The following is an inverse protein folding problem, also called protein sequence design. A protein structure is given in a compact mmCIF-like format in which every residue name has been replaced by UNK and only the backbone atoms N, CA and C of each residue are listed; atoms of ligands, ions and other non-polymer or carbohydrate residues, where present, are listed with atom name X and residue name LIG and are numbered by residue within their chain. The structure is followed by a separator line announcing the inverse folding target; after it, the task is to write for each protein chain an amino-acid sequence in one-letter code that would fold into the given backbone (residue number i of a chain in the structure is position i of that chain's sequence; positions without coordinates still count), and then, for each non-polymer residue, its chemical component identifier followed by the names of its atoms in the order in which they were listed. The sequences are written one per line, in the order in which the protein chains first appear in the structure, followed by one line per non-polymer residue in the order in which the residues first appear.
data_IF_729518611278
#
_entry.id   IF_729518611278
#
_cell.length_a   1.000
_cell.length_b   1.000
_cell.length_c   1.000
_cell.angle_alpha   90.00
_cell.angle_beta   90.00
_cell.angle_gamma   90.00
#
_symmetry.space_group_name_H-M   'P 1'
#
loop_
_entity.id
_entity.type
_entity.pdbx_description
1 polymer ?
#
# COMPACT_ATOMS: atom_id res chain seq x y z
N UNK A 1 31.91 59.80 21.67
CA UNK A 1 30.64 59.56 20.98
C UNK A 1 29.76 60.51 20.21
N UNK A 2 29.26 59.73 19.12
CA UNK A 2 27.87 59.00 18.65
C UNK A 2 27.81 57.45 18.39
N UNK A 3 26.63 56.33 18.76
CA UNK A 3 26.90 55.21 18.49
C UNK A 3 25.80 54.91 17.36
N UNK A 4 26.60 54.42 16.71
CA UNK A 4 25.75 53.81 15.59
C UNK A 4 25.18 52.75 16.15
N UNK A 5 23.72 52.36 16.85
CA UNK A 5 22.87 51.85 17.26
C UNK A 5 22.79 50.91 16.55
N UNK A 6 22.94 49.64 16.10
CA UNK A 6 22.41 48.00 15.33
C UNK A 6 21.07 48.19 15.83
N UNK A 7 20.19 48.88 15.32
CA UNK A 7 18.61 48.68 16.11
C UNK A 7 17.95 47.66 15.36
N UNK A 8 17.98 47.04 14.34
CA UNK A 8 17.00 46.00 13.72
C UNK A 8 17.53 44.55 13.38
N UNK A 9 16.80 43.92 14.07
CA UNK A 9 17.24 42.24 14.62
C UNK A 9 16.66 41.78 12.94
N UNK A 10 17.07 40.59 12.24
CA UNK A 10 16.97 40.38 11.16
C UNK A 10 16.01 39.34 11.49
N UNK A 11 14.93 39.22 12.47
CA UNK A 11 14.37 38.06 12.60
C UNK A 11 12.64 38.10 12.37
N UNK A 12 12.17 40.10 11.97
CA UNK A 12 10.60 39.99 12.45
C UNK A 12 10.55 40.98 11.25
N UNK A 13 11.37 40.83 10.00
CA UNK A 13 10.41 41.70 8.97
C UNK A 13 9.95 40.44 7.92
N UNK A 14 8.65 41.36 7.43
CA UNK A 14 7.33 40.32 6.57
C UNK A 14 8.19 39.36 5.83
N UNK A 15 9.72 40.04 4.80
CA UNK A 15 10.58 39.51 3.91
C UNK A 15 11.18 38.45 4.41
N UNK A 16 11.70 38.41 5.65
CA UNK A 16 12.24 37.29 6.37
C UNK A 16 11.44 36.22 6.31
N UNK A 17 10.12 36.23 7.02
CA UNK A 17 8.63 35.57 7.42
C UNK A 17 8.82 34.87 5.85
N UNK A 18 8.30 35.47 4.41
CA UNK A 18 7.93 34.97 3.61
C UNK A 18 9.14 34.29 2.75
N UNK A 19 10.27 34.58 3.11
CA UNK A 19 11.36 33.89 2.39
C UNK A 19 11.15 32.41 3.54
N UNK A 20 11.19 32.50 4.69
CA UNK A 20 10.92 31.10 5.49
C UNK A 20 10.28 30.19 4.97
N UNK A 21 8.56 31.06 4.48
CA UNK A 21 8.04 30.21 4.03
C UNK A 21 7.88 29.60 2.74
N UNK A 22 8.46 30.25 1.79
CA UNK A 22 8.87 29.50 0.43
C UNK A 22 10.14 28.81 0.43
N UNK A 23 11.04 28.53 1.50
CA UNK A 23 11.94 27.39 2.23
C UNK A 23 11.11 26.22 2.42
N UNK A 24 10.34 26.40 3.27
CA UNK A 24 9.25 25.52 3.89
C UNK A 24 8.15 24.72 2.59
N UNK A 25 8.01 25.41 1.65
CA UNK A 25 7.42 24.97 0.30
C UNK A 25 8.56 24.08 -0.24
N UNK A 26 9.27 24.82 -0.69
CA UNK A 26 10.48 23.62 -1.70
C UNK A 26 11.21 22.68 -0.87
N UNK A 27 11.48 22.93 0.81
CA UNK A 27 11.57 21.53 1.53
C UNK A 27 10.33 20.42 1.42
N UNK A 28 8.97 20.55 1.06
CA UNK A 28 7.84 19.74 1.19
C UNK A 28 8.05 18.98 -0.44
N UNK A 29 8.05 20.18 -0.88
CA UNK A 29 8.44 19.51 -2.45
C UNK A 29 9.07 18.41 -2.49
N UNK A 30 10.45 18.49 -2.24
CA UNK A 30 11.65 17.74 -2.31
C UNK A 30 11.30 16.60 -1.32
N UNK A 31 10.71 16.91 -0.29
CA UNK A 31 10.26 15.49 0.38
C UNK A 31 9.07 14.50 -0.35
N UNK A 32 8.20 15.05 -0.86
CA UNK A 32 7.33 14.41 -2.12
C UNK A 32 8.15 14.03 -3.27
N UNK A 33 8.81 14.40 -3.95
CA UNK A 33 9.87 13.96 -5.01
C UNK A 33 10.51 13.18 -4.14
N UNK A 34 11.19 12.80 -3.17
CA UNK A 34 12.04 11.79 -2.96
C UNK A 34 11.19 10.55 -2.39
N UNK A 35 9.95 10.61 -1.94
CA UNK A 35 8.72 9.82 -1.78
C UNK A 35 8.64 8.98 -3.35
N UNK A 36 8.43 10.03 -4.12
CA UNK A 36 7.53 9.79 -5.22
C UNK A 36 8.74 8.68 -5.79
N UNK A 37 10.00 8.88 -5.89
CA UNK A 37 11.33 7.82 -6.10
C UNK A 37 10.91 6.75 -4.99
N UNK A 38 10.86 6.79 -4.07
CA UNK A 38 10.30 5.56 -3.64
C UNK A 38 9.63 5.06 -3.63
N UNK A 39 8.54 5.35 -4.22
CA UNK A 39 7.04 4.41 -5.28
C UNK A 39 7.93 3.67 -6.38
N UNK A 40 8.11 4.97 -7.22
CA UNK A 40 8.99 4.32 -8.43
C UNK A 40 9.70 3.03 -8.13
N UNK A 41 10.28 2.96 -7.01
CA UNK A 41 11.09 1.90 -6.93
C UNK A 41 10.54 0.83 -5.88
N UNK A 42 9.84 1.00 -5.49
CA UNK A 42 8.53 -0.20 -5.29
C UNK A 42 7.73 -1.05 -6.02
N UNK A 43 7.06 -0.17 -6.99
CA UNK A 43 6.92 -0.41 -8.62
C UNK A 43 7.72 -1.32 -9.09
N UNK A 44 8.88 -1.11 -9.24
CA UNK A 44 9.88 -1.95 -10.07
C UNK A 44 10.21 -3.06 -9.31
N UNK A 45 10.07 -3.32 -7.79
CA UNK A 45 10.45 -4.43 -7.62
C UNK A 45 9.16 -5.51 -7.46
N UNK A 46 8.09 -4.67 -7.33
CA UNK A 46 6.87 -5.87 -7.52
C UNK A 46 6.95 -6.46 -9.10
N UNK A 47 7.42 -5.34 -10.11
CA UNK A 47 7.51 -5.70 -11.34
C UNK A 47 8.63 -6.98 -11.60
N UNK A 48 9.31 -7.03 -11.03
CA UNK A 48 10.95 -8.35 -11.01
C UNK A 48 10.32 -9.16 -10.37
N UNK A 49 9.36 -9.19 -9.37
CA UNK A 49 8.86 -10.07 -8.73
C UNK A 49 7.41 -10.69 -9.54
N UNK A 50 6.81 -10.21 -10.05
CA UNK A 50 5.58 -10.41 -10.86
C UNK A 50 6.01 -11.51 -12.15
N UNK A 51 7.77 -10.72 -12.35
CA UNK A 51 8.15 -11.65 -13.36
C UNK A 51 8.59 -13.31 -13.71
N UNK A 52 8.87 -13.36 -12.03
CA UNK A 52 9.60 -14.40 -11.33
C UNK A 52 8.28 -15.04 -11.44
N UNK A 53 7.25 -14.88 -10.87
CA UNK A 53 6.18 -15.30 -10.40
C UNK A 53 5.77 -16.49 -11.91
N UNK A 54 4.96 -15.27 -13.10
CA UNK A 54 4.78 -15.83 -14.34
C UNK A 54 5.22 -16.69 -14.87
N UNK A 55 7.14 -16.53 -14.91
CA UNK A 55 7.48 -17.43 -15.88
C UNK A 55 7.55 -18.95 -14.57
N UNK A 56 7.32 -18.79 -13.51
CA UNK A 56 6.97 -19.94 -12.55
C UNK A 56 5.91 -21.05 -12.70
N UNK A 57 4.62 -19.90 -12.80
CA UNK A 57 3.48 -20.42 -13.36
C UNK A 57 3.38 -20.90 -14.67
N UNK A 58 3.94 -20.28 -15.65
CA UNK A 58 4.40 -21.00 -17.10
C UNK A 58 5.36 -22.42 -16.70
N UNK A 59 6.06 -22.13 -16.43
CA UNK A 59 6.79 -23.47 -15.85
C UNK A 59 5.93 -24.57 -15.38
N UNK A 60 5.78 -24.42 -14.27
CA UNK A 60 4.92 -25.63 -13.41
C UNK A 60 3.46 -25.80 -14.06
N UNK A 61 2.98 -24.87 -14.97
CA UNK A 61 1.77 -25.56 -16.19
C UNK A 61 2.35 -26.56 -17.36
N UNK A 62 3.11 -25.77 -17.77
CA UNK A 62 3.96 -27.02 -19.05
C UNK A 62 4.87 -28.19 -18.63
N UNK A 63 4.98 -28.41 -17.07
CA UNK A 63 5.79 -29.63 -16.57
C UNK A 63 4.56 -30.48 -15.72
N UNK A 64 2.71 -29.94 -15.28
CA UNK A 64 2.12 -30.43 -15.22
C UNK A 64 2.21 -30.30 -13.55
N UNK A 65 2.57 -29.51 -13.24
CA UNK A 65 2.75 -29.21 -11.53
C UNK A 65 1.04 -29.12 -11.15
N UNK A 66 1.12 -29.02 -9.58
CA UNK A 66 0.02 -29.16 -8.98
C UNK A 66 -1.14 -27.91 -9.07
N UNK A 67 -2.64 -28.14 -9.46
CA UNK A 67 -3.18 -27.23 -9.96
C UNK A 67 -3.53 -25.93 -8.80
N UNK A 68 -3.47 -26.59 -7.49
CA UNK A 68 -3.71 -25.88 -6.70
C UNK A 68 -2.69 -24.99 -6.45
N UNK A 69 -1.46 -25.10 -6.43
CA UNK A 69 0.05 -24.56 -6.47
C UNK A 69 -0.13 -23.47 -7.18
N UNK A 70 -0.69 -23.50 -8.81
CA UNK A 70 -0.44 -22.83 -10.30
C UNK A 70 -1.78 -21.30 -9.70
N UNK A 71 -2.96 -21.98 -8.90
CA UNK A 71 -4.01 -20.99 -8.55
C UNK A 71 -3.35 -20.19 -7.67
N UNK A 72 -2.87 -20.53 -6.56
CA UNK A 72 -2.04 -19.92 -5.59
C UNK A 72 -1.07 -18.86 -5.99
N UNK A 73 -0.11 -19.15 -6.84
CA UNK A 73 0.42 -18.13 -7.51
C UNK A 73 -0.50 -16.99 -8.51
N UNK A 74 -1.43 -17.52 -8.91
CA UNK A 74 -2.25 -16.73 -10.01
C UNK A 74 -2.41 -15.71 -9.00
N UNK A 75 -3.29 -16.00 -8.03
CA UNK A 75 -3.57 -15.28 -7.31
C UNK A 75 -3.10 -14.26 -6.49
N UNK A 76 -1.39 -14.70 -6.11
CA UNK A 76 -0.52 -13.49 -5.77
C UNK A 76 0.04 -12.54 -7.16
N UNK A 77 -0.31 -13.06 -8.37
CA UNK A 77 -0.21 -11.82 -9.34
C UNK A 77 -1.23 -11.30 -9.68
N UNK A 78 -2.78 -11.39 -9.17
CA UNK A 78 -3.64 -10.70 -8.84
C UNK A 78 -3.45 -9.40 -8.14
N UNK A 79 -3.27 -10.09 -6.74
CA UNK A 79 -2.65 -8.50 -5.69
C UNK A 79 -1.36 -8.41 -5.88
N UNK A 80 -0.64 -8.95 -6.55
CA UNK A 80 0.79 -7.81 -6.69
C UNK A 80 -0.08 -6.90 -7.70
N UNK A 81 -0.84 -6.80 -8.64
CA UNK A 81 -1.20 -6.41 -9.65
C UNK A 81 -2.53 -5.12 -9.27
N UNK A 82 -3.17 -5.89 -8.02
CA UNK A 82 -3.59 -4.02 -7.59
C UNK A 82 -2.91 -3.39 -6.59
N UNK A 83 -2.08 -3.93 -5.99
CA UNK A 83 -0.86 -2.97 -5.19
C UNK A 83 -0.26 -2.02 -5.67
N UNK A 84 0.20 -2.61 -6.91
CA UNK A 84 0.59 -1.81 -7.79
C UNK A 84 0.11 -0.67 -8.64
N UNK A 85 -0.91 -0.76 -8.96
CA UNK A 85 -2.29 -0.05 -9.39
C UNK A 85 -2.82 1.15 -8.56
N UNK A 86 -2.38 0.78 -6.92
CA UNK A 86 -2.23 1.45 -5.85
C UNK A 86 -1.22 2.49 -5.82
N UNK A 87 -0.15 1.98 -6.18
CA UNK A 87 1.07 3.02 -5.96
C UNK A 87 1.18 3.45 -7.15
N UNK A 88 0.34 3.37 -8.68
CA UNK A 88 0.90 4.62 -9.67
C UNK A 88 -0.46 5.79 -9.10
N UNK A 89 -1.28 5.14 -8.49
CA UNK A 89 -2.04 6.09 -8.11
C UNK A 89 -1.68 7.23 -7.14
N UNK A 90 -0.80 6.75 -6.02
CA UNK A 90 -0.21 7.39 -5.08
C UNK A 90 0.66 8.51 -5.99
N UNK A 91 1.27 7.59 -6.43
CA UNK A 91 2.40 8.23 -7.63
C UNK A 91 1.77 9.69 -8.66
N UNK A 92 0.83 9.25 -9.24
CA UNK A 92 0.08 10.51 -9.29
C UNK A 92 -0.73 11.84 -8.35
N UNK A 93 -0.74 11.29 -7.40
CA UNK A 93 -1.68 12.31 -6.59
C UNK A 93 -0.51 12.78 -6.11
N UNK A 94 1.14 12.54 -5.85
CA UNK A 94 2.13 12.89 -5.38
C UNK A 94 2.44 13.79 -6.16
N UNK A 95 2.11 13.91 -7.63
CA UNK A 95 2.36 15.12 -8.41
C UNK A 95 1.75 16.03 -8.52
N UNK A 96 0.59 15.95 -8.17
CA UNK A 96 -0.42 16.59 -8.30
C UNK A 96 -0.19 17.46 -6.80
N UNK A 97 0.17 17.15 -5.80
CA UNK A 97 0.49 17.73 -4.91
C UNK A 97 1.96 18.82 -4.79
N UNK A 98 2.99 17.91 -5.15
CA UNK A 98 3.87 19.07 -6.35
C UNK A 98 4.02 20.08 -6.56
N UNK A 99 3.19 19.71 -8.06
CA UNK A 99 2.17 21.13 -8.85
C UNK A 99 1.91 22.05 -7.77
N UNK A 100 0.54 21.39 -6.76
CA UNK A 100 -0.14 22.43 -6.16
C UNK A 100 0.87 23.40 -5.44
N UNK A 101 2.13 22.60 -4.66
CA UNK A 101 2.36 23.25 -4.09
C UNK A 101 3.74 24.71 -4.55
N UNK A 102 3.45 24.08 -6.05
CA UNK A 102 4.92 24.91 -7.63
C UNK A 102 3.29 26.35 -7.03
N UNK A 103 1.87 25.99 -7.59
CA UNK A 103 1.18 26.95 -7.66
C UNK A 103 1.05 27.69 -6.36
N UNK A 104 1.20 27.17 -4.98
CA UNK A 104 1.31 28.30 -3.83
C UNK A 104 2.36 28.87 -3.28
N UNK A 105 3.27 28.69 -4.08
CA UNK A 105 4.73 29.20 -3.83
C UNK A 105 4.85 30.42 -4.62
N UNK A 106 3.75 30.20 -5.92
CA UNK A 106 3.79 31.54 -7.07
C UNK A 106 2.94 32.37 -6.65
N UNK A 107 2.03 31.96 -6.08
CA UNK A 107 1.05 32.83 -5.11
C UNK A 107 1.27 33.71 -4.10
N UNK A 108 2.07 33.19 -3.22
CA UNK A 108 3.03 33.71 -2.42
C UNK A 108 3.86 34.79 -2.62
N UNK A 109 4.17 34.98 -3.98
CA UNK A 109 5.12 35.86 -4.89
C UNK A 109 3.76 37.03 -4.70
N UNK A 110 3.39 36.67 -4.84
CA UNK A 110 1.87 37.48 -5.46
C UNK A 110 0.85 38.57 -4.02
N UNK A 111 0.76 37.56 -2.99
CA UNK A 111 0.28 37.80 -1.78
C UNK A 111 1.07 37.57 -0.68
N UNK A 112 0.82 38.78 0.29
CA UNK A 112 1.50 38.88 1.36
C UNK A 112 1.05 37.56 2.31
N UNK A 113 -0.08 37.02 2.40
CA UNK A 113 -0.25 36.05 3.36
C UNK A 113 -0.20 34.82 2.63
N UNK A 114 0.02 33.54 2.98
CA UNK A 114 0.48 32.37 2.89
C UNK A 114 -1.43 32.48 2.55
N UNK A 115 -1.43 31.26 1.73
CA UNK A 115 -2.85 30.87 1.14
C UNK A 115 -2.84 29.46 1.25
N UNK A 116 -4.23 29.34 2.45
CA UNK A 116 -4.60 27.74 2.70
C UNK A 116 -4.99 26.59 1.57
N UNK A 117 -4.13 25.80 1.22
CA UNK A 117 -4.90 24.98 0.58
C UNK A 117 -5.61 23.77 0.73
N UNK A 118 -6.30 23.75 0.58
CA UNK A 118 -7.25 22.51 0.67
C UNK A 118 -7.28 21.47 -0.26
N UNK A 119 -6.87 21.41 -1.68
CA UNK A 119 -6.09 20.42 -2.66
C UNK A 119 -4.88 19.86 -2.18
N UNK A 120 -3.73 20.52 -1.66
CA UNK A 120 -2.62 20.25 -1.02
C UNK A 120 -3.35 18.86 0.15
N UNK A 121 -4.23 19.36 0.91
CA UNK A 121 -4.54 19.27 2.09
C UNK A 121 -5.14 17.32 1.69
N UNK A 122 -6.36 17.68 1.14
CA UNK A 122 -6.41 16.68 0.25
C UNK A 122 -6.28 15.68 -0.65
N UNK A 123 -4.78 15.65 -1.17
CA UNK A 123 -3.84 14.93 -1.78
C UNK A 123 -3.17 14.36 -0.80
N UNK A 124 -2.44 15.15 0.44
CA UNK A 124 -1.64 14.90 1.55
C UNK A 124 -2.42 13.84 2.24
N UNK A 125 -3.64 13.68 2.65
CA UNK A 125 -4.52 12.77 3.14
C UNK A 125 -4.54 11.42 2.59
N UNK A 126 -5.19 11.68 1.48
CA UNK A 126 -5.05 10.67 0.29
C UNK A 126 -3.67 9.85 0.14
N UNK A 127 -2.52 10.75 0.52
CA UNK A 127 -0.72 9.80 0.38
C UNK A 127 -0.66 9.08 1.89
N UNK A 128 -1.45 9.58 2.89
CA UNK A 128 -1.23 8.88 4.24
C UNK A 128 -1.68 7.80 4.61
N UNK A 129 -2.68 7.71 3.65
CA UNK A 129 -3.39 5.63 3.37
C UNK A 129 -2.37 4.65 2.88
N UNK A 130 -0.74 5.45 2.74
CA UNK A 130 -0.13 4.39 2.11
C UNK A 130 1.02 3.38 2.96
N UNK A 131 0.70 2.86 3.45
CA UNK A 131 1.98 2.34 4.95
C UNK A 131 3.24 2.41 4.20
N UNK A 132 3.82 3.07 3.29
CA UNK A 132 5.52 2.51 2.86
C UNK A 132 5.83 3.99 3.00
N UNK A 133 4.56 5.33 3.58
CA UNK A 133 5.16 6.28 3.49
C UNK A 133 4.88 7.39 4.52
N UNK A 134 3.63 6.56 4.91
CA UNK A 134 2.65 7.13 6.33
C UNK A 134 3.38 8.02 7.21
N UNK A 135 4.61 7.43 7.83
CA UNK A 135 5.28 8.43 8.50
C UNK A 135 5.81 9.92 7.98
N UNK A 136 6.35 9.97 6.95
CA UNK A 136 6.86 11.13 5.96
C UNK A 136 6.01 11.86 5.85
N UNK A 137 4.55 11.20 5.46
CA UNK A 137 3.67 12.01 4.86
C UNK A 137 2.53 12.62 5.85
N UNK A 138 2.96 12.10 7.41
CA UNK A 138 1.53 12.51 8.08
C UNK A 138 2.74 13.59 9.11
N UNK A 139 4.16 13.46 9.31
CA UNK A 139 5.11 14.10 9.54
C UNK A 139 5.09 15.49 8.65
N UNK A 140 5.20 15.40 7.55
CA UNK A 140 4.62 16.17 6.39
C UNK A 140 3.54 17.35 7.00
N UNK A 141 2.27 16.48 6.93
CA UNK A 141 1.39 16.97 7.02
C UNK A 141 1.22 17.81 8.70
N UNK A 142 1.55 17.66 9.60
CA UNK A 142 1.94 18.40 10.63
C UNK A 142 2.61 19.28 10.71
N UNK A 143 3.75 19.49 9.97
CA UNK A 143 4.40 21.02 9.56
C UNK A 143 3.63 22.29 8.55
N UNK A 144 2.93 21.01 7.63
CA UNK A 144 1.68 21.96 6.87
C UNK A 144 0.66 22.75 7.49
N UNK A 145 0.04 22.05 8.69
CA UNK A 145 -0.83 22.79 9.55
C UNK A 145 -0.26 23.72 10.65
N UNK A 146 1.59 23.37 10.65
CA UNK A 146 1.71 23.97 11.87
C UNK A 146 2.28 25.65 11.08
N UNK A 147 2.55 25.50 9.57
CA UNK A 147 2.52 26.47 8.84
C UNK A 147 1.76 27.82 8.42
N UNK A 148 0.36 26.64 8.68
CA UNK A 148 -1.00 27.51 8.28
C UNK A 148 -1.16 27.03 6.95
N UNK A 149 -0.80 26.30 6.48
CA UNK A 149 -0.57 26.35 4.91
C UNK A 149 -2.07 25.18 4.59
N UNK A 150 -2.05 24.03 5.35
CA UNK A 150 -3.54 23.75 5.40
C UNK A 150 -4.40 23.80 6.73
N UNK A 151 -5.82 23.47 6.53
CA UNK A 151 -6.21 23.17 7.97
C UNK A 151 -6.76 22.08 8.62
N UNK A 152 -7.35 22.17 9.78
CA UNK A 152 -7.45 20.87 10.45
C UNK A 152 -8.89 20.51 9.87
N UNK A 153 -9.07 19.74 8.76
CA UNK A 153 -10.73 19.76 8.55
C UNK A 153 -10.54 17.72 9.59
N UNK A 154 -11.98 18.16 10.52
CA UNK A 154 -12.14 16.68 10.59
C UNK A 154 -12.19 15.93 9.78
N UNK A 155 -11.89 14.62 9.56
CA UNK A 155 -12.09 13.69 8.81
C UNK A 155 -13.35 13.11 8.92
N UNK A 156 -14.47 13.16 8.38
CA UNK A 156 -15.63 12.76 8.14
C UNK A 156 -15.56 11.42 7.51
N UNK A 157 -15.65 10.17 8.15
CA UNK A 157 -15.81 9.09 7.62
C UNK A 157 -15.30 8.66 6.36
N UNK A 158 -13.57 7.92 6.38
CA UNK A 158 -13.12 7.36 5.46
C UNK A 158 -13.56 5.95 5.20
N UNK A 159 -13.76 5.39 3.86
CA UNK A 159 -14.01 4.19 3.46
C UNK A 159 -12.88 3.22 3.91
N UNK A 160 -12.33 2.71 4.30
CA UNK A 160 -11.63 1.32 4.74
C UNK A 160 -11.68 0.77 3.35
N UNK A 161 -10.51 1.02 2.36
CA UNK A 161 -10.33 0.51 1.07
C UNK A 161 -9.43 -0.83 1.26
N UNK A 162 -9.03 -1.48 2.19
CA UNK A 162 -8.80 -2.41 2.76
C UNK A 162 -9.52 -3.41 4.00
N UNK A 163 -10.65 -3.93 3.29
CA UNK A 163 -11.56 -4.68 3.60
C UNK A 163 -11.55 -5.80 2.64
N UNK A 164 -12.08 -7.11 3.49
CA UNK A 164 -12.37 -8.09 2.79
C UNK A 164 -13.21 -8.65 1.83
N UNK A 165 -13.70 -7.36 1.00
CA UNK A 165 -13.97 -7.58 -0.16
C UNK A 165 -13.02 -7.85 -1.57
N UNK A 166 -11.98 -7.16 -0.95
CA UNK A 166 -10.51 -7.11 -1.96
C UNK A 166 -10.05 -8.72 -2.06
N UNK A 167 -10.23 -9.67 -1.20
CA UNK A 167 -10.04 -11.13 -1.40
C UNK A 167 -10.96 -11.91 -2.11
N UNK A 168 -12.13 -11.87 -2.13
CA UNK A 168 -13.16 -12.37 -3.40
C UNK A 168 -13.04 -11.78 -4.60
N UNK A 169 -12.77 -10.62 -4.79
CA UNK A 169 -12.26 -9.51 -5.84
C UNK A 169 -11.13 -10.30 -6.80
N UNK A 170 -10.40 -10.72 -5.88
CA UNK A 170 -8.83 -11.07 -6.49
C UNK A 170 -9.34 -12.59 -6.92
N UNK A 171 -10.25 -13.67 -6.47
CA UNK A 171 -10.77 -14.76 -6.67
C UNK A 171 -10.93 -14.86 -7.84
N UNK A 172 -12.20 -13.59 -8.34
CA UNK A 172 -13.12 -13.46 -9.18
C UNK A 172 -11.97 -13.37 -10.64
N UNK A 173 -10.45 -12.50 -10.54
CA UNK A 173 -9.55 -12.33 -11.26
C UNK A 173 -8.44 -13.27 -11.75
N UNK A 174 -8.06 -14.60 -11.10
CA UNK A 174 -7.47 -15.77 -11.04
C UNK A 174 -7.65 -15.96 -13.30
N UNK A 175 -8.79 -15.78 -12.99
CA UNK A 175 -8.62 -16.66 -14.48
C UNK A 175 -8.67 -15.83 -15.47
N UNK A 176 -8.50 -14.61 -15.43
CA UNK A 176 -8.08 -13.59 -16.43
C UNK A 176 -6.84 -13.58 -16.21
N UNK A 177 -5.58 -13.93 -14.91
CA UNK A 177 -4.32 -13.76 -15.34
C UNK A 177 -3.97 -15.43 -15.88
N UNK A 178 -4.54 -16.23 -15.90
CA UNK A 178 -4.28 -17.61 -16.12
C UNK A 178 -4.64 -17.60 -17.83
N UNK A 179 -5.37 -16.76 -18.57
CA UNK A 179 -5.96 -16.12 -20.06
C UNK A 179 -4.88 -15.75 -20.36
N UNK A 180 -4.10 -14.41 -19.73
CA UNK A 180 -3.20 -13.79 -20.00
C UNK A 180 -1.63 -14.27 -20.16
N UNK A 181 -1.40 -15.37 -19.44
CA UNK A 181 -0.77 -16.27 -19.65
C UNK A 181 -0.23 -17.14 -20.65
N UNK A 182 -1.57 -17.70 -21.22
CA UNK A 182 -2.01 -18.53 -22.35
C UNK A 182 -1.59 -19.92 -21.46
N UNK A 183 -1.96 -20.17 -20.39
CA UNK A 183 -2.51 -21.03 -19.71
C UNK A 183 -3.63 -21.99 -20.41
N UNK A 184 -3.01 -23.45 -20.81
CA UNK A 184 -4.45 -24.35 -21.72
C UNK A 184 -5.33 -24.61 -21.46
N UNK A 185 -6.66 -24.40 -21.80
CA UNK A 185 -8.02 -24.04 -21.24
C UNK A 185 -8.20 -25.38 -20.47
N UNK A 186 -7.84 -26.43 -20.83
CA UNK A 186 -8.57 -28.07 -20.13
C UNK A 186 -7.53 -27.52 -18.68
N UNK A 187 -6.28 -27.00 -18.66
CA UNK A 187 -5.25 -27.25 -17.36
C UNK A 187 -6.24 -25.77 -16.14
N UNK A 188 -7.15 -24.79 -17.00
CA UNK A 188 -7.66 -24.13 -16.47
C UNK A 188 -8.42 -24.36 -15.71
N UNK A 189 -9.28 -25.29 -16.62
CA UNK A 189 -10.68 -25.67 -15.90
C UNK A 189 -10.60 -26.90 -15.00
N UNK A 190 -9.11 -27.10 -14.25
CA UNK A 190 -8.35 -28.15 -13.06
C UNK A 190 -8.18 -27.22 -11.82
N UNK A 191 -7.68 -25.84 -12.40
CA UNK A 191 -7.31 -25.14 -11.89
C UNK A 191 -8.16 -23.78 -11.13
N UNK A 192 -9.02 -23.62 -11.38
CA UNK A 192 -10.23 -23.13 -11.24
C UNK A 192 -11.51 -23.63 -10.87
N UNK A 193 -11.43 -24.63 -10.41
CA UNK A 193 -12.77 -25.34 -9.99
C UNK A 193 -12.77 -25.22 -8.60
N UNK A 194 -14.06 -24.86 -8.39
CA UNK A 194 -14.58 -24.57 -6.50
C UNK A 194 -14.52 -25.96 -6.39
N UNK A 195 -13.57 -26.36 -5.55
CA UNK A 195 -13.65 -27.86 -5.02
C UNK A 195 -14.70 -27.53 -3.91
N UNK A 196 -15.81 -28.87 -4.46
CA UNK A 196 -16.75 -28.76 -3.57
C UNK A 196 -16.21 -29.84 -2.55
N UNK A 197 -16.60 -29.10 -0.85
CA UNK A 197 -16.07 -29.24 -0.24
C UNK A 197 -16.15 -30.51 0.43
N UNK A 198 -15.14 -32.12 -0.07
CA UNK A 198 -15.27 -33.14 0.30
C UNK A 198 -16.04 -33.15 1.77
N UNK A 199 -17.01 -33.14 2.15
CA UNK A 199 -17.56 -33.47 3.33
C UNK A 199 -17.50 -35.54 3.56
N UNK A 200 -16.22 -35.86 4.19
CA UNK A 200 -15.80 -36.64 4.15
C UNK A 200 -14.55 -36.73 5.04
N UNK A 201 -14.56 -36.91 6.47
CA UNK A 201 -13.91 -37.72 7.19
C UNK A 201 -13.70 -36.64 8.35
N UNK A 202 -14.85 -36.01 9.30
CA UNK A 202 -14.72 -36.23 10.22
C UNK A 202 -14.48 -37.52 11.10
N UNK A 203 -13.33 -38.22 11.21
CA UNK A 203 -13.65 -38.70 12.39
C UNK A 203 -13.48 -38.79 13.56
N UNK A 204 -14.81 -38.80 14.12
CA UNK A 204 -14.66 -38.84 15.60
C UNK A 204 -13.65 -40.19 16.28
N UNK A 205 -13.11 -39.72 17.13
CA UNK A 205 -12.45 -40.67 18.06
C UNK A 205 -13.21 -40.74 19.15
N UNK A 206 -14.36 -42.20 19.01
CA UNK A 206 -15.08 -42.96 19.44
C UNK A 206 -14.29 -43.30 20.99
N UNK A 207 -15.00 -43.43 21.88
CA UNK A 207 -14.33 -43.47 23.34
C UNK A 207 -14.44 -45.18 23.28
N UNK A 208 -13.03 -45.40 23.76
CA UNK A 208 -13.01 -47.35 24.09
C UNK A 208 -12.50 -47.23 25.74
N UNK A 209 -12.94 -47.07 26.66
CA UNK A 209 -12.89 -47.55 28.07
C UNK A 209 -12.79 -49.11 27.89
N UNK A 210 -11.87 -49.43 28.15
CA UNK A 210 -11.97 -51.19 27.96
C UNK A 210 -11.09 -51.36 29.76
N UNK A 211 -12.17 -51.63 30.68
CA UNK A 211 -12.17 -51.96 31.99
C UNK A 211 -12.47 -53.60 31.78
N UNK A 212 -11.88 -54.39 32.42
CA UNK A 212 -12.00 -55.81 33.39
C UNK A 212 -11.32 -57.08 32.21
N UNK A 213 -10.68 -57.50 32.55
CA UNK A 213 -10.79 -58.85 33.70
C UNK A 213 -10.99 -60.13 32.77
N UNK A 214 -10.74 -61.55 32.92
CA UNK A 214 -9.75 -62.12 33.92
C UNK A 214 -8.93 -63.45 33.65
N UNK A 215 -8.00 -63.74 34.52
CA UNK A 215 -7.96 -65.20 34.29
C UNK A 215 -7.51 -66.21 33.02
N UNK A 216 -6.49 -67.03 33.01
CA UNK A 216 -5.31 -67.61 33.58
C UNK A 216 -5.34 -68.76 32.64
N UNK A 217 -4.62 -70.05 32.30
CA UNK A 217 -3.89 -70.68 33.60
C UNK A 217 -2.32 -70.82 32.82
N UNK A 218 -1.44 -71.13 33.49
CA UNK A 218 -0.31 -72.10 33.65
C UNK A 218 1.35 -72.44 32.52
N UNK A 219 2.30 -72.35 33.20
CA UNK A 219 3.28 -73.29 33.27
C UNK A 219 3.78 -73.36 31.48
N UNK A 220 5.34 -73.63 31.04
CA UNK A 220 6.04 -74.14 31.77
C UNK A 220 7.70 -73.74 31.18
N UNK A 221 8.78 -73.77 31.88
CA UNK A 221 10.17 -73.75 31.51
C UNK A 221 11.25 -73.18 32.21
#
# INVERSE_FOLDING_TARGET
MPFGINLFGKGHTQEAQQDSAKEMVREWQRNLRSEARGVDRSIRKIEQEEDKIRKEVKDMAAKGGDPKSIHMLAKSLVRSGKAKARLYTSRSIMQSAVSELETTAATMRLSDSMSKSAEVMKQINSLSKIPEMEESISTMRREMMRAGLIEELMDEGMEAMDGPEMEEEAEAEVDKVLDDLAIDASLRMEISRPQAVSAGGYAEPAAAVGQRQAQAVASTG
#
